data_IF_344171426732
#
_entry.id   IF_344171426732
#
_cell.length_a   1.000
_cell.length_b   1.000
_cell.length_c   1.000
_cell.angle_alpha   90.00
_cell.angle_beta   90.00
_cell.angle_gamma   90.00
#
_symmetry.space_group_name_H-M   'P 1'
#
loop_
_entity.id
_entity.type
_entity.pdbx_description
1 polymer ?
#
# COMPACT_ATOMS: atom_id res chain seq x y z
N UNK A 1 -62.99 -10.61 28.38
CA UNK A 1 -63.32 -9.37 27.53
C UNK A 1 -62.24 -8.72 26.83
N UNK A 2 -61.86 -9.32 25.64
CA UNK A 2 -62.44 -8.88 24.16
C UNK A 2 -61.88 -7.40 24.42
N UNK A 3 -61.40 -7.01 23.43
CA UNK A 3 -61.25 -8.11 21.32
C UNK A 3 -59.70 -7.11 20.82
N UNK A 4 -59.60 -7.54 20.19
CA UNK A 4 -59.31 -7.66 18.63
C UNK A 4 -58.58 -6.40 18.06
N UNK A 5 -57.74 -6.07 17.24
CA UNK A 5 -57.32 -5.17 15.95
C UNK A 5 -56.39 -5.62 14.92
N UNK A 6 -56.75 -6.90 14.09
CA UNK A 6 -56.12 -7.17 13.08
C UNK A 6 -56.72 -6.53 12.04
N UNK A 7 -55.56 -6.57 11.10
CA UNK A 7 -55.79 -5.95 9.47
C UNK A 7 -56.42 -4.90 9.27
N UNK A 8 -55.60 -3.61 8.34
CA UNK A 8 -56.03 -3.19 6.95
C UNK A 8 -54.91 -2.90 6.57
N UNK A 9 -54.36 -3.45 5.35
CA UNK A 9 -53.85 -2.73 3.73
C UNK A 9 -53.73 -3.81 2.96
N UNK A 10 -54.27 -3.85 2.03
CA UNK A 10 -54.94 -3.98 0.31
C UNK A 10 -53.32 -4.02 -0.52
N UNK A 11 -53.12 -4.63 -1.01
CA UNK A 11 -52.39 -4.55 -2.46
C UNK A 11 -52.45 -3.10 -3.10
N UNK A 12 -51.47 -3.01 -3.65
CA UNK A 12 -51.39 -2.73 -4.98
C UNK A 12 -49.65 -2.90 -5.36
N UNK A 13 -49.05 -3.65 -6.41
CA UNK A 13 -47.50 -3.50 -7.48
C UNK A 13 -47.16 -4.86 -7.64
N UNK A 14 -47.32 -5.94 -7.51
CA UNK A 14 -46.46 -7.02 -8.22
C UNK A 14 -46.55 -6.97 -9.28
N UNK A 15 -46.16 -6.13 -10.38
CA UNK A 15 -46.11 -5.48 -12.13
C UNK A 15 -45.49 -4.88 -12.47
N UNK A 16 -44.34 -4.58 -11.59
CA UNK A 16 -43.18 -3.67 -12.08
C UNK A 16 -41.41 -4.97 -12.56
N UNK A 17 -41.70 -6.00 -12.10
CA UNK A 17 -40.38 -6.69 -12.30
C UNK A 17 -40.24 -7.43 -13.63
N UNK A 18 -41.02 -6.97 -14.73
CA UNK A 18 -40.55 -7.56 -16.29
C UNK A 18 -40.82 -6.78 -17.27
N UNK A 19 -39.85 -5.27 -16.75
CA UNK A 19 -39.66 -4.52 -18.09
C UNK A 19 -38.15 -3.41 -17.49
N UNK A 20 -37.21 -4.57 -16.80
CA UNK A 20 -35.73 -3.68 -17.32
C UNK A 20 -34.81 -4.92 -17.67
N UNK A 21 -35.19 -6.21 -18.73
CA UNK A 21 -34.07 -7.00 -18.89
C UNK A 21 -34.37 -6.90 -20.33
N UNK A 22 -34.03 -5.97 -21.16
CA UNK A 22 -34.19 -5.70 -22.69
C UNK A 22 -33.52 -4.18 -22.23
N UNK A 23 -31.85 -3.59 -22.60
CA UNK A 23 -31.66 -2.49 -23.02
C UNK A 23 -29.78 -2.82 -22.71
N UNK A 24 -29.35 -4.22 -23.00
CA UNK A 24 -27.98 -3.88 -23.06
C UNK A 24 -28.01 -4.76 -24.07
N UNK A 25 -27.72 -4.84 -25.38
CA UNK A 25 -27.31 -5.64 -26.26
C UNK A 25 -27.00 -4.40 -27.61
N UNK A 26 -25.74 -3.52 -27.23
CA UNK A 26 -25.02 -3.02 -27.91
C UNK A 26 -24.16 -3.80 -28.11
N UNK A 27 -24.30 -3.77 -29.59
CA UNK A 27 -22.64 -4.71 -30.11
C UNK A 27 -21.60 -4.08 -30.42
N UNK A 28 -20.32 -4.48 -29.79
CA UNK A 28 -18.80 -4.06 -30.19
C UNK A 28 -18.70 -4.60 -31.76
N UNK A 29 -18.50 -4.05 -33.14
CA UNK A 29 -18.13 -3.99 -33.98
C UNK A 29 -17.17 -4.90 -34.09
N UNK A 30 -17.45 -6.64 -34.65
CA UNK A 30 -16.20 -7.04 -35.11
C UNK A 30 -15.15 -6.72 -35.92
N UNK A 31 -13.75 -6.20 -35.53
CA UNK A 31 -13.30 -6.32 -36.54
C UNK A 31 -12.37 -7.44 -37.34
N UNK A 32 -13.48 -7.77 -38.57
CA UNK A 32 -12.85 -8.90 -39.21
C UNK A 32 -11.88 -8.71 -40.13
N UNK A 33 -10.42 -9.78 -39.47
CA UNK A 33 -9.39 -9.76 -40.34
C UNK A 33 -10.07 -10.32 -41.65
N UNK A 34 -9.72 -9.76 -42.48
CA UNK A 34 -9.62 -10.13 -43.95
C UNK A 34 -8.04 -9.52 -44.84
N UNK A 35 -7.41 -11.09 -45.21
CA UNK A 35 -6.24 -10.97 -46.04
C UNK A 35 -6.06 -10.58 -47.40
N UNK A 36 -5.18 -10.01 -47.65
CA UNK A 36 -4.91 -9.63 -49.52
C UNK A 36 -5.74 -8.65 -49.95
N UNK A 37 -5.72 -8.12 -50.29
CA UNK A 37 -4.62 -7.08 -51.66
C UNK A 37 -4.30 -5.97 -51.81
N UNK A 38 -3.03 -5.35 -52.03
CA UNK A 38 -2.85 -4.34 -51.98
C UNK A 38 -3.35 -2.63 -52.77
N UNK A 39 -3.69 -1.65 -51.61
CA UNK A 39 -3.13 -0.75 -52.59
C UNK A 39 -3.56 0.07 -50.97
N UNK A 40 -2.31 1.28 -50.93
CA UNK A 40 -2.09 2.25 -49.76
C UNK A 40 -3.35 2.85 -49.70
N UNK A 41 -3.77 2.98 -48.38
CA UNK A 41 -4.73 4.53 -48.09
C UNK A 41 -3.86 5.64 -47.64
N UNK A 42 -3.65 6.46 -48.35
CA UNK A 42 -3.83 7.82 -47.76
C UNK A 42 -4.35 8.21 -46.26
N UNK A 43 -3.40 8.95 -45.35
CA UNK A 43 -3.42 9.58 -44.73
C UNK A 43 -4.80 10.25 -43.88
N UNK A 44 -5.38 9.20 -42.92
CA UNK A 44 -6.45 9.64 -42.55
C UNK A 44 -6.18 10.79 -41.15
N UNK A 45 -6.43 11.75 -40.95
CA UNK A 45 -6.34 12.73 -40.23
C UNK A 45 -6.96 12.64 -38.87
N UNK A 46 -6.49 11.83 -38.27
CA UNK A 46 -7.21 11.20 -36.50
C UNK A 46 -7.20 12.80 -35.87
N UNK A 47 -8.46 13.35 -35.75
CA UNK A 47 -8.65 14.52 -35.06
C UNK A 47 -9.08 14.35 -33.78
N UNK A 48 -8.71 15.21 -32.90
CA UNK A 48 -8.28 14.76 -31.33
C UNK A 48 -9.71 15.15 -31.03
N UNK A 49 -10.39 14.49 -30.32
CA UNK A 49 -11.97 15.01 -29.36
C UNK A 49 -11.63 16.19 -28.73
N UNK A 50 -12.46 17.14 -28.58
CA UNK A 50 -12.59 18.26 -27.60
C UNK A 50 -12.37 17.96 -26.38
N UNK A 51 -13.01 16.70 -25.69
CA UNK A 51 -12.62 16.70 -24.34
C UNK A 51 -12.08 15.11 -23.80
N UNK A 52 -11.52 14.71 -23.33
CA UNK A 52 -11.23 13.69 -22.39
C UNK A 52 -11.20 13.32 -21.10
N UNK A 53 -11.36 12.03 -20.70
CA UNK A 53 -11.00 11.47 -19.08
C UNK A 53 -9.98 11.34 -18.68
N UNK A 54 -9.35 11.37 -17.73
CA UNK A 54 -8.68 11.21 -16.64
C UNK A 54 -9.02 10.43 -15.33
N UNK A 55 -8.04 9.60 -14.92
CA UNK A 55 -8.54 9.47 -13.61
C UNK A 55 -7.39 9.78 -12.68
N UNK A 56 -7.37 10.74 -11.58
CA UNK A 56 -6.79 11.26 -10.63
C UNK A 56 -6.80 10.70 -9.28
N UNK A 57 -5.83 11.16 -8.49
CA UNK A 57 -5.79 10.86 -7.33
C UNK A 57 -4.64 11.77 -6.30
N UNK A 58 -5.00 11.44 -5.44
CA UNK A 58 -3.44 12.09 -4.34
C UNK A 58 -3.19 10.66 -3.28
N UNK A 59 -1.54 11.10 -3.18
CA UNK A 59 -0.74 10.12 -2.54
C UNK A 59 -0.34 10.58 -0.93
N UNK A 60 -0.43 9.66 -0.37
CA UNK A 60 -0.27 9.62 1.20
C UNK A 60 0.40 10.75 1.89
N UNK A 61 1.76 11.20 1.48
CA UNK A 61 2.59 12.15 1.85
C UNK A 61 2.11 13.26 1.20
N UNK A 62 1.03 13.75 0.31
CA UNK A 62 0.63 14.80 -0.24
C UNK A 62 -0.85 15.26 0.53
N UNK A 63 -1.30 14.73 1.31
CA UNK A 63 -2.22 14.93 1.74
C UNK A 63 -3.07 16.24 1.91
N UNK A 64 -2.07 17.35 1.51
CA UNK A 64 -2.50 19.02 1.85
C UNK A 64 -2.21 19.61 0.41
N UNK A 65 -3.55 19.97 -0.83
CA UNK A 65 -3.29 20.33 -1.86
C UNK A 65 -2.31 22.34 -1.51
N UNK A 66 -1.73 22.24 -0.12
CA UNK A 66 -1.45 23.44 -0.01
C UNK A 66 0.03 23.13 0.07
N UNK A 67 0.63 21.62 0.02
CA UNK A 67 1.68 21.83 -0.09
C UNK A 67 2.25 21.10 -1.62
N UNK A 68 1.30 20.01 -2.25
CA UNK A 68 1.43 19.86 -3.49
C UNK A 68 0.69 19.90 -4.62
N UNK A 69 -0.15 21.19 -5.14
CA UNK A 69 -0.70 21.88 -6.26
C UNK A 69 -1.29 21.51 -7.25
N UNK A 70 -1.40 19.89 -6.77
CA UNK A 70 -0.83 18.91 -8.38
C UNK A 70 -1.55 17.48 -7.58
N UNK A 71 -2.06 16.91 -9.15
CA UNK A 71 -2.93 15.88 -8.53
C UNK A 71 -2.21 14.66 -9.23
N UNK A 72 -1.85 13.23 -9.25
CA UNK A 72 -2.03 12.59 -10.49
C UNK A 72 -2.74 12.06 -10.90
N UNK A 73 -2.41 11.41 -12.50
CA UNK A 73 -3.30 10.91 -13.16
C UNK A 73 -2.79 9.71 -13.92
N UNK A 74 -3.70 9.45 -14.71
CA UNK A 74 -3.60 8.20 -15.46
C UNK A 74 -4.72 8.62 -16.43
N UNK A 75 -4.99 7.65 -18.00
CA UNK A 75 -5.59 7.64 -18.80
C UNK A 75 -5.98 6.38 -18.64
N UNK A 76 -7.91 6.06 -18.85
CA UNK A 76 -8.84 4.97 -18.77
C UNK A 76 -7.62 3.86 -19.26
N UNK A 77 -7.74 4.12 -20.33
CA UNK A 77 -6.72 2.97 -21.58
C UNK A 77 -5.57 2.66 -20.80
N UNK A 78 -4.84 3.70 -20.26
CA UNK A 78 -3.37 3.53 -19.65
C UNK A 78 -3.52 2.36 -18.86
N UNK A 79 -4.83 2.75 -18.05
CA UNK A 79 -4.89 1.55 -16.95
C UNK A 79 -5.87 0.67 -16.66
N UNK A 80 -6.20 0.36 -18.50
CA UNK A 80 -6.75 -0.85 -18.59
C UNK A 80 -5.87 -1.96 -19.16
N UNK A 81 -4.94 -1.60 -20.10
CA UNK A 81 -3.46 -2.06 -20.08
C UNK A 81 -3.08 -2.90 -19.59
N UNK A 82 -2.73 -2.15 -17.85
CA UNK A 82 -2.26 -3.18 -16.79
C UNK A 82 -2.56 -4.04 -16.68
N UNK A 83 -4.11 -4.46 -17.29
CA UNK A 83 -5.22 -6.04 -17.15
C UNK A 83 -4.06 -7.08 -17.64
N UNK A 84 -3.35 -6.86 -18.30
CA UNK A 84 -2.90 -7.89 -19.44
C UNK A 84 -1.34 -7.65 -19.61
N UNK A 85 -0.72 -6.88 -19.37
CA UNK A 85 0.46 -5.86 -19.34
C UNK A 85 1.19 -6.78 -18.64
N UNK A 86 2.44 -7.55 -18.92
CA UNK A 86 2.93 -7.95 -17.42
C UNK A 86 4.34 -7.31 -18.02
N UNK A 87 5.73 -7.30 -17.38
CA UNK A 87 6.95 -7.19 -17.57
C UNK A 87 7.57 -8.54 -17.64
N UNK A 88 8.38 -8.62 -18.58
CA UNK A 88 9.12 -10.23 -18.89
C UNK A 88 10.31 -9.88 -17.99
N UNK A 89 10.78 -8.94 -17.21
CA UNK A 89 12.00 -9.23 -16.38
C UNK A 89 11.67 -8.05 -15.31
N UNK A 90 12.44 -8.00 -14.01
CA UNK A 90 12.65 -6.79 -13.24
C UNK A 90 12.72 -4.87 -13.80
N UNK A 91 13.59 -5.30 -15.07
CA UNK A 91 14.04 -3.92 -15.80
C UNK A 91 13.03 -3.64 -17.08
N UNK A 92 11.99 -4.70 -17.46
CA UNK A 92 11.07 -4.33 -18.25
C UNK A 92 9.92 -2.83 -18.17
N UNK A 93 10.10 -2.14 -17.68
CA UNK A 93 9.54 -0.62 -18.15
C UNK A 93 8.97 -0.51 -19.73
N UNK A 94 8.94 -1.45 -20.72
CA UNK A 94 8.63 -1.62 -21.77
C UNK A 94 7.10 -1.49 -21.93
N UNK A 95 6.03 -0.43 -22.08
CA UNK A 95 5.06 -0.21 -22.03
C UNK A 95 4.42 0.07 -20.82
N UNK A 96 5.20 0.26 -20.10
CA UNK A 96 4.10 0.93 -18.90
C UNK A 96 4.15 2.48 -18.87
N UNK A 97 2.81 2.93 -18.82
CA UNK A 97 2.30 4.03 -19.14
C UNK A 97 3.12 5.18 -18.20
N UNK A 98 3.33 6.73 -18.88
CA UNK A 98 3.74 7.59 -17.98
C UNK A 98 2.70 7.92 -17.19
N UNK A 99 3.04 8.44 -15.81
CA UNK A 99 2.36 8.95 -14.91
C UNK A 99 2.12 10.78 -15.32
N UNK A 100 0.40 10.98 -15.23
CA UNK A 100 0.67 12.94 -15.76
C UNK A 100 0.13 13.47 -14.37
N UNK A 101 0.89 14.28 -14.63
CA UNK A 101 0.42 15.64 -13.21
C UNK A 101 -0.48 16.44 -13.33
N UNK A 102 -1.42 16.35 -12.66
CA UNK A 102 -2.07 17.65 -13.27
C UNK A 102 -2.11 18.96 -12.08
N UNK A 103 -1.68 19.90 -12.67
CA UNK A 103 -1.18 21.22 -12.12
C UNK A 103 -2.00 22.71 -11.98
N UNK A 104 -1.96 22.72 -10.27
CA UNK A 104 -2.76 24.39 -10.73
C UNK A 104 -2.19 25.47 -10.59
N UNK A 105 -1.49 25.77 -11.44
CA UNK A 105 -0.29 27.24 -10.86
C UNK A 105 -0.93 28.11 -10.59
N UNK A 106 -1.83 28.25 -10.86
CA UNK A 106 -2.76 29.89 -9.89
C UNK A 106 -3.86 29.36 -8.70
N UNK A 107 -3.48 28.50 -8.11
CA UNK A 107 -4.22 27.94 -6.98
C UNK A 107 -3.70 27.56 -5.91
N UNK A 108 -4.16 28.13 -4.86
CA UNK A 108 -3.21 27.74 -3.43
C UNK A 108 -4.00 26.58 -2.48
N UNK A 109 -5.52 26.51 -2.98
CA UNK A 109 -6.55 25.34 -2.33
C UNK A 109 -7.59 25.27 -3.45
N UNK A 110 -8.76 24.55 -3.43
CA UNK A 110 -9.61 24.18 -4.57
C UNK A 110 -10.56 25.23 -3.97
N UNK A 111 -10.62 25.89 -3.03
CA UNK A 111 -11.82 26.98 -2.78
C UNK A 111 -11.91 28.63 -3.20
N UNK A 112 -11.14 28.20 -3.71
CA UNK A 112 -11.11 30.40 -4.40
C UNK A 112 -11.26 30.32 -5.76
N UNK A 113 -11.39 30.74 -6.66
CA UNK A 113 -11.99 31.29 -7.65
C UNK A 113 -10.78 32.33 -8.25
N UNK A 114 -10.17 32.07 -9.00
CA UNK A 114 -8.79 32.98 -9.53
C UNK A 114 -9.94 33.54 -10.83
N UNK A 115 -9.57 35.15 -10.66
CA UNK A 115 -10.12 35.77 -12.27
C UNK A 115 -9.47 35.22 -13.52
N UNK A 116 -10.11 35.11 -14.51
CA UNK A 116 -10.00 34.00 -16.06
C UNK A 116 -9.33 32.93 -15.78
N UNK A 117 -9.39 32.06 -14.78
CA UNK A 117 -8.04 30.70 -14.92
C UNK A 117 -9.45 29.67 -14.18
N UNK A 118 -10.43 30.02 -13.05
CA UNK A 118 -11.64 29.36 -12.62
C UNK A 118 -12.67 30.17 -12.53
N UNK A 119 -14.24 29.31 -12.38
CA UNK A 119 -14.89 29.52 -11.81
C UNK A 119 -15.91 28.16 -11.55
N UNK A 120 -16.46 28.06 -10.27
CA UNK A 120 -16.65 27.42 -9.26
C UNK A 120 -15.62 26.05 -9.16
N UNK A 121 -14.81 26.30 -8.96
CA UNK A 121 -13.83 25.25 -8.43
C UNK A 121 -14.16 24.65 -7.28
N UNK A 122 -14.68 25.45 -5.92
CA UNK A 122 -15.20 24.25 -4.93
C UNK A 122 -16.06 23.58 -5.02
N UNK A 123 -17.19 23.83 -6.08
CA UNK A 123 -18.05 23.22 -6.56
C UNK A 123 -17.63 22.23 -7.51
N UNK A 124 -16.63 22.52 -8.35
CA UNK A 124 -15.98 21.27 -8.92
C UNK A 124 -15.52 20.08 -8.37
N UNK A 125 -14.66 20.63 -7.27
CA UNK A 125 -13.48 19.85 -6.66
C UNK A 125 -14.73 19.33 -5.27
N UNK A 126 -15.73 19.42 -4.82
CA UNK A 126 -17.05 19.72 -3.90
C UNK A 126 -15.84 18.32 -3.21
N UNK A 127 -16.59 17.07 -3.87
CA UNK A 127 -15.62 16.15 -2.93
C UNK A 127 -14.68 15.73 -2.46
N UNK A 128 -13.84 16.46 -3.04
CA UNK A 128 -12.52 16.70 -2.53
C UNK A 128 -12.73 17.02 -1.50
N UNK A 129 -12.67 18.41 -1.40
CA UNK A 129 -12.69 19.27 -0.18
C UNK A 129 -13.38 19.10 1.19
N UNK A 130 -14.17 18.17 0.57
CA UNK A 130 -15.61 17.50 2.10
C UNK A 130 -14.43 16.32 2.29
N UNK A 131 -14.04 15.79 1.83
CA UNK A 131 -13.01 14.56 2.07
C UNK A 131 -11.51 14.59 1.51
N UNK A 132 -10.86 14.62 1.07
CA UNK A 132 -9.67 14.88 0.51
C UNK A 132 -9.18 13.28 0.93
N UNK A 133 -8.85 13.06 2.33
CA UNK A 133 -8.85 11.27 1.94
C UNK A 133 -9.70 10.27 1.47
N UNK A 134 -10.71 10.24 1.17
CA UNK A 134 -11.55 9.96 0.05
C UNK A 134 -10.91 9.07 -1.37
N UNK A 135 -10.25 10.64 -1.55
CA UNK A 135 -9.30 10.14 -2.59
C UNK A 135 -7.88 9.81 -2.43
N UNK A 136 -7.39 9.90 -1.37
CA UNK A 136 -5.83 9.14 -1.02
C UNK A 136 -5.70 7.76 -1.67
N UNK A 137 -4.47 7.20 -2.67
CA UNK A 137 -4.81 6.13 -3.18
C UNK A 137 -3.45 5.61 -2.51
N UNK A 138 -4.29 4.37 -1.93
CA UNK A 138 -3.44 2.91 -1.21
C UNK A 138 -3.38 1.70 -1.82
N UNK A 139 -1.93 1.91 -1.93
CA UNK A 139 -1.83 0.96 -2.97
C UNK A 139 -1.71 -0.77 -2.34
N UNK A 140 -1.13 -1.32 -1.15
CA UNK A 140 -1.52 -2.18 -0.84
C UNK A 140 -2.10 -3.16 -0.30
N UNK A 141 -3.76 -2.28 -0.01
CA UNK A 141 -4.84 -2.56 0.79
C UNK A 141 -6.09 -2.88 -0.20
N UNK A 142 -7.03 -3.58 0.38
CA UNK A 142 -8.49 -3.69 -0.51
C UNK A 142 -8.59 -2.02 -0.66
N UNK A 143 -9.21 -1.74 -2.07
CA UNK A 143 -9.17 -0.16 -2.22
C UNK A 143 -10.64 -0.27 -1.53
N UNK A 144 -10.66 1.20 -0.26
CA UNK A 144 -11.54 1.92 0.23
C UNK A 144 -11.12 3.29 -0.40
N UNK A 145 -10.88 3.63 -1.21
CA UNK A 145 -10.89 5.03 -1.59
C UNK A 145 -11.50 5.21 -3.18
N UNK A 146 -11.39 6.22 -3.39
CA UNK A 146 -12.23 6.61 -4.64
C UNK A 146 -10.71 7.44 -5.76
N UNK A 147 -11.24 7.19 -6.89
CA UNK A 147 -10.51 8.08 -8.31
C UNK A 147 -11.38 8.74 -8.58
N UNK A 148 -10.38 10.25 -8.56
CA UNK A 148 -11.30 11.65 -9.25
C UNK A 148 -11.31 11.30 -10.89
N UNK A 149 -12.20 10.82 -11.34
CA UNK A 149 -13.16 10.91 -12.67
C UNK A 149 -13.26 12.42 -12.85
N UNK A 150 -11.68 13.36 -13.93
CA UNK A 150 -11.50 14.31 -14.77
C UNK A 150 -11.96 14.10 -16.25
N UNK A 151 -12.84 15.13 -16.27
CA UNK A 151 -13.10 15.95 -17.75
C UNK A 151 -12.34 17.03 -18.22
N UNK A 152 -10.96 16.37 -18.93
CA UNK A 152 -10.08 17.71 -19.63
C UNK A 152 -10.60 18.43 -20.76
N UNK A 153 -11.02 19.74 -21.11
CA UNK A 153 -11.61 20.11 -22.50
C UNK A 153 -10.37 21.10 -23.13
N UNK A 154 -10.32 21.49 -23.82
CA UNK A 154 -9.59 21.90 -25.28
C UNK A 154 -9.92 23.78 -24.86
N UNK A 155 -10.64 23.53 -24.91
CA UNK A 155 -11.26 25.01 -24.45
C UNK A 155 -11.88 25.81 -23.60
N UNK A 156 -11.87 26.62 -23.03
CA UNK A 156 -12.15 27.61 -21.77
C UNK A 156 -13.92 27.58 -22.05
N UNK A 157 -14.77 26.79 -20.92
CA UNK A 157 -16.18 26.70 -21.26
C UNK A 157 -16.89 28.43 -21.14
N UNK A 158 -17.77 28.41 -21.75
CA UNK A 158 -18.29 30.08 -21.80
C UNK A 158 -19.14 30.16 -20.77
N UNK A 159 -19.90 29.18 -19.94
CA UNK A 159 -20.55 28.76 -18.57
C UNK A 159 -20.57 27.40 -17.92
N UNK A 160 -20.62 27.67 -16.51
CA UNK A 160 -20.35 26.58 -16.17
C UNK A 160 -19.37 26.32 -14.49
N UNK A 161 -18.57 25.36 -14.46
CA UNK A 161 -17.77 25.49 -13.50
C UNK A 161 -16.51 24.69 -14.35
N UNK A 162 -15.61 25.70 -14.02
CA UNK A 162 -14.13 25.02 -14.60
C UNK A 162 -13.00 25.76 -14.30
N UNK A 163 -11.73 25.23 -14.34
CA UNK A 163 -10.73 25.03 -14.15
C UNK A 163 -9.55 25.12 -15.01
N UNK A 164 -8.08 26.34 -14.72
CA UNK A 164 -7.29 25.87 -15.70
C UNK A 164 -6.05 25.46 -14.76
N UNK A 165 -6.03 23.69 -15.85
CA UNK A 165 -4.52 23.32 -15.35
C UNK A 165 -3.45 23.26 -15.90
N UNK A 166 -1.85 23.10 -15.88
CA UNK A 166 -1.32 22.73 -16.62
C UNK A 166 -1.34 20.75 -16.65
N UNK A 167 -0.86 20.20 -17.64
CA UNK A 167 -0.74 19.24 -18.01
C UNK A 167 0.97 18.22 -17.99
N UNK A 168 1.41 18.50 -16.98
CA UNK A 168 2.92 17.52 -17.38
C UNK A 168 2.50 16.19 -16.90
N UNK A 169 4.14 15.87 -17.00
CA UNK A 169 4.35 14.36 -16.86
C UNK A 169 4.40 14.52 -15.32
N UNK A 170 4.60 13.25 -14.65
CA UNK A 170 4.95 13.46 -13.24
C UNK A 170 6.13 11.99 -13.14
N UNK A 171 7.26 12.07 -12.28
CA UNK A 171 8.03 11.74 -11.94
C UNK A 171 8.33 11.29 -10.73
N UNK A 172 8.52 10.18 -10.31
CA UNK A 172 8.68 9.88 -8.86
C UNK A 172 10.33 10.35 -8.49
N UNK A 173 10.06 10.78 -6.95
CA UNK A 173 11.47 10.80 -6.39
C UNK A 173 11.70 9.92 -5.39
N UNK A 174 12.88 9.27 -4.57
CA UNK A 174 12.64 8.88 -3.77
C UNK A 174 12.43 9.30 -2.67
N UNK A 175 12.66 10.92 -2.16
CA UNK A 175 12.53 11.73 -1.26
C UNK A 175 11.01 12.28 -0.82
N UNK A 176 10.38 12.58 -2.28
CA UNK A 176 9.10 13.52 -2.33
C UNK A 176 8.12 12.45 -3.13
N UNK A 177 8.25 11.85 -3.38
CA UNK A 177 7.41 11.00 -4.03
C UNK A 177 6.70 11.07 -5.59
N UNK A 178 5.03 11.28 -5.74
CA UNK A 178 5.42 11.83 -7.02
C UNK A 178 5.12 13.10 -7.08
N UNK A 179 6.35 13.59 -7.99
CA UNK A 179 6.39 14.96 -7.81
C UNK A 179 6.40 15.45 -9.60
N UNK A 180 4.93 16.01 -9.97
CA UNK A 180 4.94 16.83 -10.93
C UNK A 180 6.30 17.34 -11.70
N UNK A 181 6.50 17.24 -12.85
CA UNK A 181 7.50 18.12 -13.78
C UNK A 181 6.99 19.16 -14.35
N UNK A 182 7.27 20.50 -13.87
CA UNK A 182 6.74 21.73 -14.16
C UNK A 182 7.46 22.14 -15.49
N UNK A 183 8.46 21.66 -15.70
CA UNK A 183 9.10 21.89 -17.04
C UNK A 183 9.39 20.84 -18.31
N UNK A 184 8.14 20.29 -18.74
CA UNK A 184 8.12 19.53 -19.51
C UNK A 184 6.45 18.72 -19.56
N UNK A 185 5.70 19.68 -20.73
CA UNK A 185 4.25 19.66 -21.34
C UNK A 185 4.29 17.84 -21.51
N UNK A 186 3.20 17.41 -20.90
CA UNK A 186 2.45 15.68 -21.69
C UNK A 186 1.87 16.09 -22.84
N UNK A 187 2.07 15.40 -23.56
CA UNK A 187 1.65 14.72 -25.15
C UNK A 187 -0.36 15.78 -25.26
N UNK A 188 -0.85 15.90 -24.19
CA UNK A 188 -2.19 16.50 -23.59
C UNK A 188 -2.14 17.52 -23.96
N UNK A 189 -1.02 18.73 -22.92
CA UNK A 189 -0.88 19.84 -23.13
C UNK A 189 -0.61 20.43 -24.21
N UNK A 190 0.52 19.64 -25.09
CA UNK A 190 0.62 20.22 -26.40
C UNK A 190 -0.70 19.81 -27.23
N UNK A 191 -1.64 19.46 -27.29
CA UNK A 191 -2.78 18.97 -27.91
C UNK A 191 -3.87 20.14 -27.51
N UNK A 192 -3.37 20.73 -26.76
CA UNK A 192 -4.56 22.15 -26.24
C UNK A 192 -5.34 21.96 -24.70
N UNK A 193 -5.35 20.93 -24.32
CA UNK A 193 -5.70 20.30 -23.24
C UNK A 193 -5.43 21.13 -21.77
N UNK A 194 -6.49 21.74 -21.73
CA UNK A 194 -5.89 22.57 -20.40
C UNK A 194 -6.95 23.30 -19.31
N UNK A 195 -8.16 22.61 -19.38
CA UNK A 195 -9.28 22.76 -18.91
C UNK A 195 -9.73 21.63 -17.66
N UNK A 196 -10.31 21.61 -16.86
CA UNK A 196 -10.90 21.06 -15.84
C UNK A 196 -12.71 21.86 -15.90
N UNK A 197 -13.31 20.50 -16.18
CA UNK A 197 -14.57 20.72 -16.47
C UNK A 197 -15.57 20.05 -15.67
N UNK A 198 -15.30 19.07 -15.57
CA UNK A 198 -16.19 18.16 -15.01
C UNK A 198 -15.20 17.20 -13.49
N UNK A 199 -15.80 16.97 -12.94
CA UNK A 199 -14.90 15.57 -11.63
C UNK A 199 -16.54 14.82 -11.20
N UNK A 200 -15.87 13.72 -10.71
CA UNK A 200 -17.14 12.86 -10.54
C UNK A 200 -15.83 11.76 -9.47
N UNK A 201 -16.77 11.02 -8.22
CA UNK A 201 -15.77 10.30 -7.63
C UNK A 201 -16.29 8.94 -8.21
N UNK A 202 -15.26 8.19 -8.28
CA UNK A 202 -15.17 6.83 -9.27
C UNK A 202 -14.97 5.58 -8.44
N UNK A 203 -15.64 4.66 -8.24
CA UNK A 203 -15.66 3.83 -6.94
C UNK A 203 -15.74 2.57 -7.90
N UNK A 204 -15.11 2.11 -9.25
CA UNK A 204 -15.03 0.97 -9.77
C UNK A 204 -13.86 0.18 -9.24
N UNK A 205 -14.09 -1.32 -8.56
CA UNK A 205 -12.92 -1.75 -7.96
C UNK A 205 -12.09 -2.20 -8.68
N UNK A 206 -12.18 -2.30 -10.08
CA UNK A 206 -11.35 -2.65 -11.32
C UNK A 206 -10.75 -1.89 -11.28
N UNK A 207 -10.79 -0.80 -11.57
CA UNK A 207 -10.29 1.05 -11.98
C UNK A 207 -9.47 0.91 -10.97
N UNK A 208 -9.92 0.86 -9.52
CA UNK A 208 -9.14 1.03 -8.36
C UNK A 208 -7.57 0.24 -8.55
N UNK A 209 -7.75 -1.00 -8.54
CA UNK A 209 -6.77 -2.25 -8.45
C UNK A 209 -5.92 -1.86 -9.47
N UNK A 210 -6.46 -1.29 -11.00
CA UNK A 210 -5.59 -1.09 -12.17
C UNK A 210 -4.38 0.20 -11.87
N UNK A 211 -5.46 1.33 -11.23
CA UNK A 211 -4.74 2.31 -9.76
C UNK A 211 -3.16 2.30 -9.53
N UNK A 212 -3.72 1.16 -8.13
CA UNK A 212 -2.88 0.79 -7.27
C UNK A 212 -1.79 0.30 -8.33
N UNK A 213 -1.94 -1.16 -8.76
CA UNK A 213 -1.13 -1.43 -9.80
C UNK A 213 0.13 -0.45 -10.48
N UNK A 214 -0.71 0.14 -11.29
CA UNK A 214 -0.23 1.39 -11.83
C UNK A 214 1.30 2.19 -10.67
N UNK A 215 0.52 3.31 -9.88
CA UNK A 215 1.56 3.23 -8.93
C UNK A 215 2.36 2.81 -8.24
N UNK A 216 2.64 1.46 -7.82
CA UNK A 216 3.06 0.41 -7.18
C UNK A 216 4.03 -0.09 -8.05
N UNK A 217 4.02 0.29 -9.79
CA UNK A 217 4.90 -0.58 -10.65
C UNK A 217 5.90 1.24 -10.96
N UNK A 218 5.46 1.95 -10.72
CA UNK A 218 6.14 3.14 -10.79
C UNK A 218 7.02 3.83 -9.19
N UNK A 219 6.60 3.24 -8.53
CA UNK A 219 7.11 3.52 -6.83
C UNK A 219 8.29 2.45 -6.82
N UNK A 220 7.88 1.27 -6.94
CA UNK A 220 8.77 0.11 -6.89
C UNK A 220 9.45 -0.76 -7.50
N UNK A 221 8.98 -0.50 -8.47
CA UNK A 221 9.71 -0.99 -9.90
C UNK A 221 8.32 -1.82 -10.72
N UNK A 222 8.50 -2.45 -11.96
CA UNK A 222 7.51 -3.36 -12.74
C UNK A 222 7.29 -4.48 -12.07
N UNK A 223 8.73 -5.32 -11.31
CA UNK A 223 9.13 -6.40 -10.16
C UNK A 223 7.98 -6.64 -9.83
N UNK A 224 7.18 -5.50 -9.39
CA UNK A 224 6.23 -6.04 -7.97
C UNK A 224 4.72 -5.97 -8.61
N UNK A 225 4.61 -6.50 -10.34
CA UNK A 225 4.07 -7.08 -11.37
C UNK A 225 4.07 -8.32 -11.90
N UNK A 226 5.27 -8.91 -11.60
CA UNK A 226 5.89 -10.08 -11.83
C UNK A 226 4.96 -11.22 -11.09
N UNK A 227 4.41 -11.60 -11.65
CA UNK A 227 3.92 -12.95 -11.24
C UNK A 227 5.42 -13.78 -10.11
N UNK A 228 4.86 -13.75 -8.65
CA UNK A 228 5.13 -14.77 -7.85
C UNK A 228 5.07 -16.15 -8.57
N UNK A 229 6.26 -16.83 -8.40
CA UNK A 229 5.96 -18.44 -9.51
C UNK A 229 5.25 -19.16 -8.58
N UNK A 230 4.69 -18.82 -7.41
CA UNK A 230 4.00 -19.87 -6.17
C UNK A 230 2.54 -19.41 -6.86
N UNK A 231 1.81 -20.05 -7.87
CA UNK A 231 0.47 -19.93 -7.87
C UNK A 231 0.28 -21.21 -9.15
N UNK A 232 0.76 -22.60 -9.13
CA UNK A 232 0.19 -22.98 -9.94
C UNK A 232 0.41 -24.54 -9.50
N UNK A 233 0.16 -24.75 -8.34
CA UNK A 233 -0.43 -25.87 -7.14
C UNK A 233 -1.48 -26.18 -7.05
N UNK A 234 -2.63 -26.43 -8.00
CA UNK A 234 -3.82 -27.38 -7.54
C UNK A 234 -3.61 -28.63 -8.20
N UNK A 235 -3.76 -29.37 -7.36
CA UNK A 235 -4.50 -30.75 -7.72
C UNK A 235 -4.15 -32.26 -8.51
N UNK A 236 -3.11 -32.71 -8.39
CA UNK A 236 -3.22 -33.69 -8.57
C UNK A 236 -2.46 -34.81 -7.30
N UNK A 237 -3.40 -35.28 -6.97
CA UNK A 237 -3.23 -36.41 -6.21
C UNK A 237 -2.53 -37.72 -6.65
N UNK A 238 -1.27 -38.17 -6.67
CA UNK A 238 -0.95 -39.65 -6.87
C UNK A 238 0.52 -39.46 -6.88
N UNK A 239 1.03 -40.21 -6.31
CA UNK A 239 2.15 -41.06 -5.91
C UNK A 239 3.55 -41.11 -6.98
N UNK A 240 4.75 -40.29 -6.30
CA UNK A 240 6.08 -40.84 -6.50
C UNK A 240 6.80 -40.51 -5.62
N UNK A 241 6.97 -42.10 -4.98
CA UNK A 241 8.36 -41.81 -4.19
C UNK A 241 9.65 -41.54 -5.18
N UNK A 242 10.82 -40.93 -4.19
CA UNK A 242 11.96 -41.07 -5.06
C UNK A 242 12.54 -39.86 -5.52
N UNK A 243 13.81 -38.92 -5.55
CA UNK A 243 14.77 -39.11 -4.55
C UNK A 243 15.15 -37.84 -3.86
N UNK A 244 15.95 -37.89 -2.88
CA UNK A 244 17.03 -36.81 -2.47
C UNK A 244 17.50 -35.32 -2.23
N UNK A 245 17.47 -34.94 -1.53
CA UNK A 245 17.47 -33.22 -1.08
C UNK A 245 17.31 -32.97 0.54
N UNK A 246 17.69 -33.37 1.08
CA UNK A 246 18.07 -32.84 2.79
C UNK A 246 16.97 -32.38 3.65
N UNK A 247 15.94 -33.40 4.48
CA UNK A 247 14.91 -33.38 4.97
C UNK A 247 15.74 -32.53 6.50
N UNK A 248 14.98 -31.14 6.62
CA UNK A 248 15.45 -30.33 7.89
C UNK A 248 13.36 -30.28 7.89
N UNK A 249 13.04 -31.39 8.57
CA UNK A 249 11.89 -31.10 9.76
C UNK A 249 12.31 -29.36 10.29
N UNK A 250 10.75 -28.87 9.80
CA UNK A 250 10.29 -27.49 9.75
C UNK A 250 10.73 -27.65 11.25
N UNK A 251 11.18 -26.92 11.99
CA UNK A 251 10.58 -26.49 13.34
C UNK A 251 9.43 -26.97 13.72
N UNK A 252 8.91 -27.07 15.14
CA UNK A 252 7.39 -26.71 15.28
C UNK A 252 7.17 -25.21 16.13
N UNK A 253 7.98 -24.88 16.70
CA UNK A 253 7.87 -23.38 16.80
C UNK A 253 9.46 -22.42 16.46
N UNK A 254 9.82 -21.22 16.14
CA UNK A 254 10.41 -20.35 16.04
C UNK A 254 10.29 -18.93 17.72
N UNK A 255 11.54 -18.32 17.17
CA UNK A 255 11.53 -17.36 18.70
C UNK A 255 11.40 -16.27 17.42
N UNK A 256 11.08 -15.01 18.42
CA UNK A 256 11.19 -13.30 17.88
C UNK A 256 11.76 -12.24 18.99
N UNK A 257 12.25 -11.53 18.90
CA UNK A 257 12.25 -10.52 20.34
C UNK A 257 11.56 -9.32 19.05
N UNK A 258 10.86 -8.94 20.24
CA UNK A 258 9.68 -7.71 20.01
C UNK A 258 10.57 -6.59 21.04
N UNK A 259 9.51 -5.50 20.48
CA UNK A 259 9.98 -4.03 21.19
C UNK A 259 9.18 -2.93 20.42
N UNK A 260 9.24 -2.07 21.50
CA UNK A 260 8.13 -0.48 20.83
C UNK A 260 9.22 0.02 20.27
N UNK A 261 9.01 1.31 19.89
CA UNK A 261 9.39 2.40 19.36
C UNK A 261 9.11 3.63 20.05
N UNK A 262 7.81 3.81 21.01
CA UNK A 262 7.71 4.96 21.72
C UNK A 262 6.05 3.71 22.70
N UNK A 263 6.68 4.16 24.15
CA UNK A 263 5.63 3.86 25.35
C UNK A 263 4.35 3.55 24.81
N UNK A 264 3.69 4.11 23.76
CA UNK A 264 2.36 4.62 23.53
C UNK A 264 1.77 3.14 22.69
N UNK A 265 2.83 3.44 21.57
CA UNK A 265 2.75 2.50 19.74
C UNK A 265 1.72 1.32 20.21
N UNK A 266 1.28 1.01 20.94
CA UNK A 266 0.30 -0.72 21.22
C UNK A 266 -0.90 -0.08 21.01
N UNK A 267 -1.13 0.81 21.50
CA UNK A 267 -2.53 1.31 21.56
C UNK A 267 -3.23 1.91 20.12
N UNK A 268 -2.13 2.55 19.83
CA UNK A 268 -2.06 3.38 18.06
C UNK A 268 -2.08 2.27 17.11
N UNK A 269 -0.94 1.88 17.12
CA UNK A 269 -0.39 0.95 15.70
C UNK A 269 -0.53 -0.52 15.83
N UNK A 270 -1.25 -1.20 16.87
CA UNK A 270 -1.54 -2.87 16.78
C UNK A 270 0.15 -3.62 15.91
N UNK A 271 1.14 -3.34 16.41
CA UNK A 271 1.76 -4.29 15.46
C UNK A 271 3.52 -3.52 16.83
N UNK A 272 3.84 -4.76 16.70
CA UNK A 272 5.09 -4.89 17.43
C UNK A 272 6.41 -5.04 16.88
N UNK A 273 7.58 -4.01 16.42
CA UNK A 273 8.18 -4.07 15.77
C UNK A 273 9.03 -5.75 16.39
N UNK A 274 10.02 -6.36 15.42
CA UNK A 274 10.27 -7.85 15.86
C UNK A 274 11.40 -8.13 15.55
N UNK A 275 12.26 -8.92 15.56
CA UNK A 275 13.16 -9.80 14.78
C UNK A 275 13.56 -11.02 14.89
N UNK A 276 13.63 -11.97 14.08
CA UNK A 276 13.73 -13.90 14.74
C UNK A 276 14.67 -13.78 15.08
N UNK A 277 14.72 -14.77 16.26
CA UNK A 277 15.94 -15.00 17.47
C UNK A 277 16.85 -15.58 16.19
N UNK A 278 17.09 -16.40 15.24
CA UNK A 278 18.16 -17.38 14.78
C UNK A 278 18.78 -15.94 13.58
N UNK A 279 17.86 -15.77 12.98
CA UNK A 279 18.53 -14.03 12.17
C UNK A 279 19.43 -13.68 12.93
N UNK A 280 18.81 -13.07 14.10
CA UNK A 280 19.50 -12.03 14.77
C UNK A 280 20.99 -12.14 15.54
N UNK A 281 21.43 -14.03 15.70
CA UNK A 281 22.23 -14.62 16.08
C UNK A 281 22.70 -14.78 14.81
N UNK A 282 22.65 -15.27 14.03
CA UNK A 282 23.34 -15.29 12.43
C UNK A 282 24.51 -13.91 11.80
N UNK A 283 23.70 -12.71 12.32
CA UNK A 283 23.97 -11.42 11.88
C UNK A 283 25.09 -11.05 12.71
N UNK A 284 25.27 -11.80 13.91
CA UNK A 284 26.02 -10.93 15.26
C UNK A 284 27.48 -11.05 14.54
N UNK A 285 28.04 -12.34 13.90
CA UNK A 285 29.54 -11.74 13.08
C UNK A 285 29.51 -11.39 11.75
N UNK A 286 28.62 -11.00 11.42
CA UNK A 286 27.83 -10.03 10.11
C UNK A 286 28.97 -8.80 10.05
N UNK A 287 29.46 -8.19 9.01
CA UNK A 287 29.92 -6.88 8.62
C UNK A 287 29.62 -6.32 7.03
N UNK A 288 29.11 -5.46 6.79
CA UNK A 288 29.01 -4.74 5.15
C UNK A 288 30.11 -4.94 4.40
N UNK A 289 29.90 -5.05 3.26
CA UNK A 289 31.34 -5.44 2.71
C UNK A 289 31.13 -3.41 2.14
N UNK A 290 30.08 -2.86 2.01
CA UNK A 290 29.87 -1.22 1.71
C UNK A 290 28.56 -0.82 1.94
N UNK A 291 27.98 0.18 1.46
CA UNK A 291 26.52 1.03 2.27
C UNK A 291 25.63 0.45 1.69
N UNK A 292 25.89 -0.74 0.71
CA UNK A 292 24.75 -1.27 0.09
C UNK A 292 24.44 -2.80 0.02
N UNK A 293 25.42 -3.38 0.46
CA UNK A 293 25.83 -4.43 1.19
C UNK A 293 24.44 -4.70 2.39
N UNK A 294 23.17 -5.44 1.65
CA UNK A 294 22.15 -5.59 2.49
C UNK A 294 22.46 -7.13 2.75
N UNK A 295 23.12 -7.86 2.16
CA UNK A 295 23.03 -9.47 2.16
C UNK A 295 22.89 -10.39 3.38
N UNK A 296 23.36 -9.79 4.46
CA UNK A 296 22.99 -10.16 5.37
C UNK A 296 22.58 -9.50 7.01
N UNK A 297 21.93 -8.25 6.31
CA UNK A 297 20.74 -7.30 7.11
C UNK A 297 19.39 -8.64 7.20
N UNK A 298 19.41 -8.69 8.34
CA UNK A 298 18.38 -9.63 9.12
C UNK A 298 16.85 -8.46 8.49
N UNK A 299 15.72 -9.37 8.02
CA UNK A 299 14.81 -8.77 7.85
C UNK A 299 13.71 -8.74 9.06
N UNK A 300 13.32 -7.09 9.53
CA UNK A 300 12.41 -6.32 10.41
C UNK A 300 11.20 -6.75 10.20
N UNK A 301 9.96 -7.46 10.96
CA UNK A 301 9.47 -7.72 11.14
C UNK A 301 8.08 -7.04 11.98
N UNK A 302 6.61 -6.79 11.51
CA UNK A 302 5.96 -6.20 11.91
C UNK A 302 4.97 -7.10 12.41
N UNK A 303 4.59 -7.63 13.90
CA UNK A 303 4.27 -8.54 14.92
C UNK A 303 2.89 -7.76 14.69
N UNK A 304 1.75 -8.17 14.01
CA UNK A 304 0.59 -7.52 14.23
C UNK A 304 -0.23 -8.27 14.45
N UNK A 305 -1.12 -7.68 15.94
CA UNK A 305 -2.31 -8.63 16.45
C UNK A 305 -3.85 -8.06 16.33
N UNK A 306 -4.25 -8.34 14.93
CA UNK A 306 -5.35 -7.34 14.38
C UNK A 306 -6.53 -7.38 14.85
N UNK A 307 -6.99 -8.11 15.91
CA UNK A 307 -8.18 -8.62 16.30
C UNK A 307 -8.02 -7.66 17.74
N UNK A 308 -6.38 -7.23 18.19
CA UNK A 308 -6.42 -6.44 19.45
C UNK A 308 -6.68 -5.04 19.88
N UNK A 309 -7.53 -4.65 20.14
CA UNK A 309 -7.23 -3.37 20.50
C UNK A 309 -6.82 -2.89 21.83
N UNK A 310 -6.18 -3.92 23.06
CA UNK A 310 -5.25 -3.83 24.16
C UNK A 310 -4.89 -5.01 24.25
N UNK A 311 -4.09 -4.98 24.64
CA UNK A 311 -3.25 -6.47 25.65
C UNK A 311 -3.83 -7.13 26.59
N UNK A 312 -4.80 -6.78 27.18
CA UNK A 312 -5.21 -7.27 28.18
C UNK A 312 -6.59 -8.32 27.71
N UNK A 313 -7.26 -8.00 26.96
CA UNK A 313 -8.99 -8.95 26.35
C UNK A 313 -8.52 -9.50 25.12
N UNK A 314 -8.86 -10.83 25.55
CA UNK A 314 -9.20 -11.96 24.64
C UNK A 314 -10.32 -11.86 23.40
N UNK A 315 -9.92 -12.39 21.98
CA UNK A 315 -10.74 -12.33 21.34
C UNK A 315 -10.97 -13.78 20.97
N UNK A 316 -12.63 -13.60 21.18
CA UNK A 316 -12.96 -15.08 20.93
C UNK A 316 -12.47 -15.98 19.81
N UNK A 317 -11.64 -17.06 19.73
CA UNK A 317 -11.12 -17.99 18.90
C UNK A 317 -9.66 -17.45 18.27
N UNK A 318 -9.60 -16.48 18.64
CA UNK A 318 -8.09 -15.67 18.31
C UNK A 318 -7.09 -15.48 19.60
N UNK A 319 -7.43 -15.71 20.44
CA UNK A 319 -6.87 -15.52 21.43
C UNK A 319 -7.36 -16.17 22.86
N UNK A 320 -6.21 -16.91 24.41
CA UNK A 320 -6.58 -16.76 25.36
C UNK A 320 -5.51 -16.64 26.28
N UNK A 321 -6.08 -15.92 27.13
CA UNK A 321 -5.05 -14.87 28.54
C UNK A 321 -4.23 -14.73 27.49
N UNK A 322 -4.31 -13.70 27.00
CA UNK A 322 -3.31 -12.80 26.05
C UNK A 322 -2.76 -11.72 27.34
N UNK A 323 -3.51 -11.13 28.03
CA UNK A 323 -3.26 -10.39 29.44
C UNK A 323 -2.01 -11.30 30.32
N UNK A 324 -1.89 -12.53 29.94
CA UNK A 324 -1.24 -13.00 30.82
C UNK A 324 0.39 -13.20 29.93
N UNK A 325 0.37 -13.42 28.89
CA UNK A 325 1.33 -13.20 28.01
C UNK A 325 2.45 -11.36 27.76
N UNK A 326 0.82 -10.95 27.79
CA UNK A 326 1.84 -9.64 28.00
C UNK A 326 1.84 -8.57 29.16
N UNK A 327 1.43 -9.57 30.35
CA UNK A 327 1.48 -8.84 31.80
C UNK A 327 2.87 -8.27 32.25
N UNK A 328 4.14 -9.02 31.88
CA UNK A 328 5.47 -8.12 32.18
C UNK A 328 5.74 -6.60 31.24
N UNK A 329 4.56 -7.10 29.71
CA UNK A 329 5.12 -5.43 29.36
C UNK A 329 3.86 -4.22 29.62
N UNK A 330 2.17 -5.14 29.72
CA UNK A 330 1.33 -3.98 30.01
C UNK A 330 1.86 -3.46 31.72
N UNK A 331 2.60 -4.20 32.52
CA UNK A 331 3.11 -3.49 34.15
C UNK A 331 4.00 -2.73 34.01
N UNK A 332 5.04 -2.97 32.87
CA UNK A 332 6.41 -2.25 32.54
C UNK A 332 5.95 -0.16 33.07
N UNK A 333 6.85 0.17 33.96
CA UNK A 333 6.60 1.32 34.30
C UNK A 333 5.68 2.26 34.77
N UNK A 334 4.85 1.28 35.31
CA UNK A 334 3.44 1.71 35.81
C UNK A 334 2.52 2.29 34.70
N UNK A 335 3.08 1.23 34.06
CA UNK A 335 1.83 0.86 32.56
C UNK A 335 2.16 1.53 31.17
N UNK A 336 3.52 2.27 31.45
CA UNK A 336 3.96 2.66 29.70
C UNK A 336 4.77 1.86 28.87
N UNK A 337 5.13 0.82 29.19
CA UNK A 337 6.19 -0.20 28.30
C UNK A 337 7.57 0.66 28.28
N UNK A 338 7.80 1.43 28.86
CA UNK A 338 9.29 2.29 28.80
C UNK A 338 10.13 1.56 28.55
N UNK A 339 10.49 0.61 29.17
CA UNK A 339 11.71 -0.38 29.59
C UNK A 339 11.62 -1.09 28.50
N UNK A 340 10.64 -1.40 27.31
CA UNK A 340 10.71 -2.23 25.85
C UNK A 340 11.05 -0.96 25.05
N UNK A 341 10.90 0.05 25.26
CA UNK A 341 10.97 1.03 24.27
C UNK A 341 12.88 0.99 23.82
N UNK A 342 13.29 0.70 22.56
CA UNK A 342 14.54 0.36 21.79
C UNK A 342 14.85 1.71 21.51
N UNK A 343 16.13 2.25 21.76
CA UNK A 343 16.91 3.35 22.03
C UNK A 343 18.06 2.99 20.89
N UNK A 344 18.16 2.96 20.16
CA UNK A 344 19.69 2.22 19.36
C UNK A 344 20.70 3.12 20.07
N UNK A 345 20.59 4.17 19.84
CA UNK A 345 22.00 4.90 20.94
C UNK A 345 22.19 4.80 21.93
N UNK A 346 23.54 4.29 22.26
CA UNK A 346 24.34 4.30 23.87
C UNK A 346 23.97 3.12 24.23
N UNK A 347 24.30 2.54 25.42
CA UNK A 347 23.84 1.52 26.20
C UNK A 347 22.61 0.98 26.02
N UNK A 348 22.37 -0.08 26.23
CA UNK A 348 21.04 -0.58 26.01
C UNK A 348 20.44 -0.44 27.60
N UNK A 349 19.09 0.49 27.73
CA UNK A 349 18.58 0.53 28.81
C UNK A 349 17.26 0.27 29.01
N UNK A 350 17.02 -0.72 27.66
CA UNK A 350 15.67 -1.14 27.39
C UNK A 350 15.72 -2.70 27.69
N UNK A 351 14.60 -3.48 27.83
CA UNK A 351 14.87 -5.00 27.50
C UNK A 351 13.77 -5.49 26.01
N UNK A 352 14.26 -7.00 25.85
CA UNK A 352 13.46 -7.22 24.88
C UNK A 352 12.35 -8.38 25.17
N UNK A 353 11.08 -8.41 24.73
CA UNK A 353 10.34 -9.01 24.88
C UNK A 353 10.30 -10.48 23.88
N UNK A 354 10.91 -11.65 24.43
CA UNK A 354 11.14 -13.12 23.54
C UNK A 354 9.77 -13.69 23.41
N UNK A 355 9.18 -13.91 22.44
CA UNK A 355 7.98 -14.70 22.18
C UNK A 355 8.36 -15.53 21.44
N UNK A 356 8.12 -16.74 21.77
CA UNK A 356 7.81 -18.54 20.81
C UNK A 356 6.83 -18.10 20.11
N UNK A 357 6.85 -18.63 18.73
CA UNK A 357 5.85 -18.70 18.23
C UNK A 357 5.64 -20.25 17.89
N UNK A 358 4.43 -20.55 17.57
CA UNK A 358 4.12 -22.04 17.13
C UNK A 358 3.28 -21.99 15.71
N UNK A 359 3.42 -23.02 14.75
CA UNK A 359 2.86 -22.96 13.73
C UNK A 359 0.59 -23.64 14.05
N UNK A 360 0.98 -24.43 15.47
CA UNK A 360 -0.52 -25.01 15.76
C UNK A 360 -1.07 -23.94 16.93
N UNK A 361 -2.39 -23.78 16.88
CA UNK A 361 -3.17 -23.13 18.14
C UNK A 361 -2.91 -24.41 19.24
N UNK A 362 -2.71 -23.97 20.01
CA UNK A 362 -2.58 -24.61 21.65
C UNK A 362 -3.93 -24.78 21.59
N UNK A 363 -4.20 -26.37 22.24
CA UNK A 363 -5.37 -26.85 22.94
C UNK A 363 -5.40 -26.23 24.10
N UNK A 364 -4.15 -25.92 24.82
CA UNK A 364 -4.69 -25.53 26.10
C UNK A 364 -3.25 -24.52 26.32
N UNK A 365 -3.60 -23.58 27.55
CA UNK A 365 -2.67 -22.07 27.53
C UNK A 365 -2.97 -21.50 27.20
N UNK A 366 -1.95 -20.38 27.32
CA UNK A 366 -2.28 -19.11 26.48
C UNK A 366 -1.48 -19.00 25.18
N UNK A 367 -2.40 -18.22 24.37
CA UNK A 367 -2.20 -17.95 22.87
C UNK A 367 -2.88 -16.50 22.52
N UNK A 368 -2.26 -16.09 21.41
CA UNK A 368 -2.99 -15.45 20.76
C UNK A 368 -2.09 -15.32 19.17
N UNK A 369 -3.07 -14.82 18.43
CA UNK A 369 -2.95 -15.26 16.83
C UNK A 369 -2.52 -13.52 16.43
N UNK A 370 -1.09 -14.30 15.29
CA UNK A 370 -0.23 -13.19 14.92
C UNK A 370 -0.33 -12.89 13.86
N UNK A 371 -0.39 -11.85 12.86
CA UNK A 371 0.44 -11.83 11.35
C UNK A 371 1.92 -11.03 11.87
N UNK A 372 2.52 -11.99 11.00
CA UNK A 372 4.17 -11.60 11.43
C UNK A 372 4.34 -10.61 9.19
N UNK A 373 4.51 -9.61 9.71
CA UNK A 373 4.66 -8.62 7.97
C UNK A 373 6.01 -8.04 7.91
N UNK A 374 6.53 -8.41 6.79
CA UNK A 374 7.62 -7.41 6.59
C UNK A 374 7.90 -5.92 6.99
N UNK A 375 8.47 -5.77 7.53
CA UNK A 375 8.41 -4.18 8.09
C UNK A 375 9.93 -3.34 7.49
N UNK A 376 9.95 -2.31 7.66
CA UNK A 376 11.06 -1.70 7.35
C UNK A 376 10.98 -0.39 8.21
N UNK A 377 12.15 0.18 8.79
CA UNK A 377 12.44 1.37 9.28
C UNK A 377 13.64 2.18 8.84
N UNK A 378 13.08 3.70 8.67
CA UNK A 378 13.85 4.02 8.01
C UNK A 378 13.72 6.08 8.81
N UNK A 379 14.63 6.79 8.47
CA UNK A 379 15.16 8.26 9.36
C UNK A 379 13.90 9.05 8.83
N UNK A 380 12.79 9.04 7.63
CA UNK A 380 11.69 9.40 7.32
C UNK A 380 10.27 8.81 7.86
N UNK A 381 10.15 7.67 7.91
CA UNK A 381 8.68 7.26 7.82
C UNK A 381 8.52 6.51 9.21
N UNK A 382 9.49 6.01 9.95
CA UNK A 382 9.83 5.48 11.72
C UNK A 382 10.06 4.23 10.74
N UNK A 383 9.77 3.37 11.57
CA UNK A 383 9.27 1.83 11.53
C UNK A 383 7.92 1.78 10.89
N UNK A 384 7.55 1.03 9.94
CA UNK A 384 6.30 0.84 9.83
C UNK A 384 6.34 -0.47 8.91
N UNK A 385 5.08 -1.63 9.34
CA UNK A 385 5.32 -2.61 8.04
C UNK A 385 4.89 -2.55 6.74
N UNK A 386 5.71 -3.19 6.05
CA UNK A 386 5.52 -3.36 4.57
C UNK A 386 4.06 -3.71 4.59
N UNK A 387 2.91 -3.33 3.52
CA UNK A 387 1.63 -3.39 3.52
C UNK A 387 1.46 -4.87 2.84
N UNK A 388 1.05 -5.66 2.78
CA UNK A 388 0.51 -6.72 1.80
C UNK A 388 1.76 -8.01 2.02
N UNK A 389 2.82 -7.60 2.68
CA UNK A 389 4.09 -8.76 2.71
C UNK A 389 4.14 -9.23 3.43
N UNK A 390 3.51 -10.57 3.31
CA UNK A 390 3.86 -11.48 4.79
C UNK A 390 5.25 -11.98 4.88
N UNK A 391 5.56 -11.90 6.35
CA UNK A 391 7.00 -12.23 6.29
C UNK A 391 7.26 -13.79 5.81
N UNK A 392 8.44 -14.17 6.41
CA UNK A 392 8.50 -15.22 5.51
C UNK A 392 8.64 -16.74 6.61
N UNK A 393 8.52 -16.17 7.64
CA UNK A 393 7.75 -17.28 9.05
C UNK A 393 6.47 -17.25 8.92
N UNK A 394 5.74 -16.04 8.75
CA UNK A 394 3.90 -16.22 8.43
C UNK A 394 3.81 -17.30 7.28
N UNK A 395 4.39 -16.89 6.18
CA UNK A 395 4.46 -17.72 4.59
C UNK A 395 4.74 -19.53 5.26
N UNK A 396 5.26 -19.69 6.49
CA UNK A 396 5.84 -21.29 7.06
C UNK A 396 4.40 -21.29 7.50
N UNK A 397 3.55 -20.13 7.81
CA UNK A 397 2.45 -20.94 8.94
C UNK A 397 2.41 -20.55 10.48
N UNK A 398 3.35 -20.05 10.59
CA UNK A 398 3.74 -19.35 11.94
C UNK A 398 2.59 -17.89 12.47
N UNK A 399 1.78 -18.55 13.54
CA UNK A 399 0.72 -17.53 13.53
C UNK A 399 -0.30 -17.50 15.04
N UNK A 400 0.88 -18.37 15.84
CA UNK A 400 0.48 -18.20 17.18
C UNK A 400 1.87 -17.75 17.92
N UNK A 401 1.47 -17.02 19.32
CA UNK A 401 2.39 -16.38 20.30
C UNK A 401 2.12 -17.28 21.27
N UNK A 402 2.69 -18.25 21.98
CA UNK A 402 2.20 -19.38 23.18
C UNK A 402 3.17 -19.09 24.16
N UNK A 403 3.88 -18.35 24.25
CA UNK A 403 4.72 -17.96 25.84
C UNK A 403 5.26 -16.35 25.29
N UNK A 404 5.98 -15.94 25.79
CA UNK A 404 6.69 -14.67 25.85
C UNK A 404 7.56 -14.55 27.47
N UNK A 405 8.53 -13.94 27.65
CA UNK A 405 9.58 -13.34 28.75
C UNK A 405 10.52 -12.05 28.12
N UNK A 406 10.76 -11.72 29.16
CA UNK A 406 12.01 -10.60 29.43
C UNK A 406 12.89 -11.58 29.02
N UNK A 407 13.89 -10.61 27.66
CA UNK A 407 14.91 -11.00 27.57
C UNK A 407 15.97 -9.73 28.08
N UNK A 408 17.15 -9.83 28.47
CA UNK A 408 18.12 -8.63 29.26
C UNK A 408 19.14 -8.72 29.00
N UNK A 409 19.89 -9.93 27.84
CA UNK A 409 21.30 -10.42 27.71
C UNK A 409 21.76 -8.94 26.98
N UNK A 410 22.59 -8.48 27.58
CA UNK A 410 23.49 -7.18 26.92
C UNK A 410 23.95 -7.34 25.81
N UNK A 411 24.17 -8.86 24.89
CA UNK A 411 24.34 -8.90 23.79
C UNK A 411 23.46 -9.08 22.73
N UNK A 412 22.51 -9.41 23.08
CA UNK A 412 21.02 -9.50 22.28
C UNK A 412 20.35 -7.95 22.19
N UNK A 413 20.34 -7.53 23.17
CA UNK A 413 19.97 -5.95 23.34
C UNK A 413 20.93 -4.89 21.97
N UNK A 414 22.26 -5.17 22.58
CA UNK A 414 23.16 -4.92 21.23
C UNK A 414 22.88 -4.72 20.20
N UNK A 415 22.51 -6.35 19.76
CA UNK A 415 22.59 -6.80 18.40
C UNK A 415 21.07 -6.17 18.06
N UNK A 416 20.35 -6.27 18.66
CA UNK A 416 19.13 -5.40 18.21
C UNK A 416 19.06 -4.00 17.91
N UNK A 417 19.84 -3.67 18.63
CA UNK A 417 20.04 -1.57 18.50
C UNK A 417 20.70 -1.61 17.53
N UNK A 418 21.70 -2.40 16.90
CA UNK A 418 22.81 -2.46 16.20
C UNK A 418 22.32 -3.04 14.51
N UNK A 419 21.00 -3.71 14.46
CA UNK A 419 19.98 -4.16 13.98
C UNK A 419 19.23 -3.26 13.21
N UNK A 420 18.47 -2.55 14.03
CA UNK A 420 17.51 -1.46 13.64
C UNK A 420 18.48 -0.20 13.29
N UNK A 421 19.28 0.36 14.16
CA UNK A 421 19.99 1.55 13.13
C UNK A 421 20.43 1.22 12.16
N UNK A 422 20.66 -0.17 11.89
CA UNK A 422 21.36 0.04 9.81
C UNK A 422 20.11 -0.15 8.99
N UNK A 423 18.68 -0.67 9.86
CA UNK A 423 17.54 -0.16 9.54
C UNK A 423 17.24 0.97 8.70
N UNK A 424 17.21 1.66 10.34
CA UNK A 424 16.64 3.37 10.12
C UNK A 424 17.94 4.38 9.31
N UNK A 425 19.11 4.17 9.98
CA UNK A 425 20.08 4.86 9.53
C UNK A 425 21.30 4.72 7.85
N UNK A 426 20.91 3.26 7.73
CA UNK A 426 21.39 2.87 6.53
C UNK A 426 22.88 2.17 7.02
N UNK A 427 24.02 1.54 6.56
CA UNK A 427 24.91 0.32 6.62
C UNK A 427 26.09 1.08 7.19
N UNK A 428 26.95 0.86 8.46
CA UNK A 428 27.84 2.06 8.67
C UNK A 428 29.17 0.90 8.22
N UNK A 429 29.92 1.57 7.22
CA UNK A 429 31.18 0.52 6.90
C UNK A 429 32.34 1.34 7.65
N UNK A 430 33.23 0.60 8.21
CA UNK A 430 34.31 0.61 8.68
C UNK A 430 35.33 1.48 7.86
N UNK A 431 35.97 2.64 7.63
CA UNK A 431 37.01 3.51 7.26
C UNK A 431 36.15 4.34 6.62
N UNK A 432 34.84 5.04 6.20
CA UNK A 432 34.07 5.51 5.59
C UNK A 432 34.21 7.28 6.44
N UNK A 433 35.02 7.89 7.42
CA UNK A 433 35.48 8.92 8.22
C UNK A 433 35.78 9.79 7.03
N UNK A 434 35.19 10.52 6.12
CA UNK A 434 35.28 11.51 4.92
C UNK A 434 36.32 12.92 5.88
N UNK A 435 36.13 12.78 7.06
CA UNK A 435 36.43 13.79 8.07
C UNK A 435 37.91 13.62 8.61
N UNK A 436 38.60 12.86 8.00
CA UNK A 436 40.32 12.24 8.60
C UNK A 436 41.08 13.01 7.35
N UNK A 437 40.50 13.30 6.17
CA UNK A 437 41.56 14.15 4.90
C UNK A 437 41.41 15.43 4.67
N UNK A 438 41.16 16.26 5.59
CA UNK A 438 40.89 17.79 5.51
C UNK A 438 42.18 18.53 6.38
#
# INVERSE_FOLDING_TARGET
MADAGIAKRKREGSQERTAKRQLLAGKFPEISQAAANGDEPDGTTIVAPESMKLYAWVIDDCTTFEDVQSFMAALPEDLMKLQTWKPKDEDDYEGLPGVIGLNFPHHTTLEKDVQDKSCGIAKLFKAQVENECAFCLYFDCEPDFALMEVTLARTKPTAGEFVNVHVGTATHTEMDGFMPDFHEDHDLQKQGYHWVTAVRAEHDPTMLRMAQKFVKAHLWGVRTLLESVEETESVTREDTANEVGHGQTKPETAKLYLWTNDADEFEDNRYLPAVDAHELKAFENWKPKNRDDRSGLPGLIAAELSYHESLQRDVEDRSRDIGKLFDVFVNADNGSGMSFCMFYEGDPEHVLLEATLSLTKPITGPFVEVKLITAMHNQVDNFHPWPGKPHPLYQQGYRYIVSTRVEDDPKILRLSQRLDRNHAEGLEVEGDDPDEDL
#
